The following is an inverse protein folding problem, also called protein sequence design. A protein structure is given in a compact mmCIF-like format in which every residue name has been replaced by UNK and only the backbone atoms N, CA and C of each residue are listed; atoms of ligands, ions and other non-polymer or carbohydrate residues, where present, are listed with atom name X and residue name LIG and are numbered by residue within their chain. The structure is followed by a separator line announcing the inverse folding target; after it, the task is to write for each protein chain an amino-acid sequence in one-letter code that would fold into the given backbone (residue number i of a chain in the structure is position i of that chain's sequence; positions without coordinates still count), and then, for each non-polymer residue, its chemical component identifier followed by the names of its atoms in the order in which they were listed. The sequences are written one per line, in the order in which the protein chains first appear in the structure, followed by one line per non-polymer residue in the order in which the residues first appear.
data_IF_403577370794
#
_entry.id   IF_403577370794
#
_cell.length_a   1.000
_cell.length_b   1.000
_cell.length_c   1.000
_cell.angle_alpha   90.00
_cell.angle_beta   90.00
_cell.angle_gamma   90.00
#
_symmetry.space_group_name_H-M   'P 1'
#
loop_
_entity.id
_entity.type
_entity.pdbx_description
1 polymer ?
#
# COMPACT_ATOMS: atom_id res chain seq x y z
N UNK A 1 8.64 -11.86 30.48
CA UNK A 1 9.14 -10.78 29.04
C UNK A 1 8.39 -9.86 29.08
N UNK A 2 9.41 -8.70 29.62
CA UNK A 2 9.00 -7.46 29.19
C UNK A 2 8.52 -6.70 28.21
N UNK A 3 7.10 -6.50 28.26
CA UNK A 3 6.84 -5.92 27.27
C UNK A 3 7.26 -4.17 27.28
N UNK A 4 8.48 -3.87 27.06
CA UNK A 4 8.86 -2.85 27.04
C UNK A 4 8.09 -2.12 25.74
N UNK A 5 7.08 -1.14 25.98
CA UNK A 5 6.67 -0.28 25.09
C UNK A 5 7.41 0.64 24.46
N UNK A 6 7.80 0.39 23.01
CA UNK A 6 8.55 1.26 22.93
C UNK A 6 8.03 2.88 22.95
N UNK A 7 8.75 3.76 23.79
CA UNK A 7 8.35 5.11 23.72
C UNK A 7 8.21 5.80 22.28
N UNK A 8 7.16 5.81 22.03
CA UNK A 8 6.35 5.94 20.83
C UNK A 8 6.95 7.37 19.90
N UNK A 9 8.09 7.77 20.26
CA UNK A 9 8.19 8.97 19.25
C UNK A 9 8.93 8.86 18.02
N UNK A 10 9.09 7.88 17.64
CA UNK A 10 10.09 7.05 16.58
C UNK A 10 9.39 6.14 15.50
N UNK A 11 8.23 6.14 15.99
CA UNK A 11 7.55 4.46 15.30
C UNK A 11 7.57 5.19 13.83
N UNK A 12 7.27 6.36 13.14
CA UNK A 12 7.63 6.54 11.87
C UNK A 12 8.75 7.19 11.16
N UNK A 13 9.40 7.61 11.92
CA UNK A 13 10.39 9.22 11.74
C UNK A 13 11.37 8.51 10.28
N UNK A 14 11.94 7.15 10.42
CA UNK A 14 12.73 6.94 9.53
C UNK A 14 12.03 6.95 7.99
N UNK A 15 10.28 7.19 7.64
CA UNK A 15 9.57 7.01 6.89
C UNK A 15 8.98 8.35 6.58
N UNK A 16 8.89 9.62 7.95
CA UNK A 16 8.06 10.71 7.80
C UNK A 16 8.23 11.56 6.17
N UNK A 17 9.08 11.07 5.83
CA UNK A 17 9.20 12.33 4.49
C UNK A 17 9.16 11.14 3.31
N UNK A 18 8.98 9.68 3.13
CA UNK A 18 8.41 9.45 1.82
C UNK A 18 7.53 9.53 1.34
N UNK A 19 7.08 9.83 0.09
CA UNK A 19 6.17 10.06 -1.18
C UNK A 19 5.55 8.39 -1.15
N UNK A 20 4.19 8.23 -1.24
CA UNK A 20 3.67 7.13 -1.51
C UNK A 20 4.24 6.56 -2.90
N UNK A 21 4.72 5.44 -3.22
CA UNK A 21 4.84 5.20 -4.86
C UNK A 21 4.13 5.12 -5.52
N UNK A 22 4.89 5.42 -6.92
CA UNK A 22 3.99 5.94 -8.12
C UNK A 22 4.89 5.50 -9.40
N UNK A 23 3.84 4.55 -10.00
CA UNK A 23 4.48 3.89 -11.46
C UNK A 23 4.19 5.56 -12.18
N UNK A 24 5.21 5.54 -12.89
CA UNK A 24 6.26 6.40 -13.93
C UNK A 24 5.48 6.65 -15.18
N UNK A 25 5.60 7.60 -16.09
CA UNK A 25 5.45 7.45 -17.51
C UNK A 25 6.42 8.13 -18.03
N UNK A 26 7.41 7.66 -18.84
CA UNK A 26 8.22 8.15 -19.59
C UNK A 26 7.95 8.76 -21.02
N UNK A 27 7.25 8.87 -21.38
CA UNK A 27 6.31 9.37 -22.65
C UNK A 27 6.56 9.06 -23.99
N UNK A 28 6.61 7.67 -23.71
CA UNK A 28 6.02 7.11 -25.20
C UNK A 28 5.18 6.17 -24.94
N UNK A 29 4.67 5.60 -26.51
CA UNK A 29 3.22 5.16 -26.87
C UNK A 29 3.34 3.76 -25.67
N UNK A 30 4.47 2.90 -25.33
CA UNK A 30 4.47 1.86 -25.11
C UNK A 30 4.09 1.99 -23.45
N UNK A 31 4.22 3.01 -22.76
CA UNK A 31 3.17 2.96 -21.27
C UNK A 31 1.87 3.33 -21.47
N UNK A 32 1.73 4.37 -22.20
CA UNK A 32 -0.43 4.12 -22.91
C UNK A 32 -0.70 2.54 -22.90
N UNK A 33 0.19 1.95 -23.74
CA UNK A 33 -0.46 0.76 -24.38
C UNK A 33 -0.44 -0.17 -22.64
N UNK A 34 0.23 -0.14 -22.07
CA UNK A 34 0.36 -0.87 -20.73
C UNK A 34 -0.55 -0.62 -19.79
N UNK A 35 -0.71 0.82 -19.81
CA UNK A 35 -1.92 1.52 -18.69
C UNK A 35 -3.14 0.75 -19.28
N UNK A 36 -3.16 0.94 -21.10
CA UNK A 36 -4.80 0.50 -21.06
C UNK A 36 -4.50 -0.88 -21.01
N UNK A 37 -4.03 -1.24 -21.54
CA UNK A 37 -3.85 -3.19 -20.64
C UNK A 37 -4.20 -3.32 -19.09
N UNK A 38 -3.29 -2.43 -18.08
CA UNK A 38 -3.80 -2.49 -17.17
C UNK A 38 -5.43 -2.82 -17.14
N UNK A 39 -6.20 -1.75 -17.53
CA UNK A 39 -7.39 -1.83 -17.65
C UNK A 39 -8.33 -2.52 -18.17
N UNK A 40 -7.96 -2.78 -19.25
CA UNK A 40 -8.87 -3.98 -20.08
C UNK A 40 -8.68 -5.59 -19.23
N UNK A 41 -7.48 -5.67 -18.58
CA UNK A 41 -7.64 -6.86 -17.95
C UNK A 41 -8.09 -6.40 -16.53
N UNK A 42 -8.48 -5.30 -15.45
CA UNK A 42 -9.27 -4.93 -14.76
C UNK A 42 -10.52 -4.95 -14.84
N UNK A 43 -10.93 -4.81 -16.21
CA UNK A 43 -12.28 -4.37 -16.35
C UNK A 43 -13.46 -6.20 -16.90
N UNK A 44 -11.95 -6.86 -17.56
CA UNK A 44 -12.22 -8.29 -18.35
C UNK A 44 -11.99 -8.84 -16.49
N UNK A 45 -11.18 -8.94 -14.96
CA UNK A 45 -11.39 -9.87 -14.18
C UNK A 45 -12.28 -9.39 -12.80
N UNK A 46 -12.89 -7.85 -13.33
CA UNK A 46 -14.29 -7.40 -12.53
C UNK A 46 -14.99 -8.00 -13.12
N UNK A 47 -15.65 -8.23 -14.01
CA UNK A 47 -16.80 -9.55 -14.81
C UNK A 47 -17.79 -9.06 -14.32
N UNK A 48 -18.34 -7.81 -14.22
CA UNK A 48 -19.73 -6.99 -13.99
C UNK A 48 -19.79 -7.50 -12.30
N UNK A 49 -18.85 -7.27 -11.19
CA UNK A 49 -18.47 -7.09 -10.07
C UNK A 49 -18.61 -6.01 -9.77
N UNK A 50 -19.20 -5.44 -8.32
CA UNK A 50 -19.34 -3.99 -7.78
C UNK A 50 -17.63 -3.07 -8.06
N UNK A 51 -17.29 -2.15 -8.19
CA UNK A 51 -16.51 -1.23 -8.41
C UNK A 51 -15.47 -1.01 -7.71
N UNK A 52 -16.21 -1.43 -6.26
CA UNK A 52 -15.30 -1.43 -4.92
C UNK A 52 -14.90 -2.73 -4.16
N UNK A 53 -14.98 -3.60 -5.43
CA UNK A 53 -14.61 -5.29 -4.88
C UNK A 53 -13.03 -4.75 -5.07
N UNK A 54 -12.28 -5.15 -4.26
CA UNK A 54 -10.47 -5.62 -4.46
C UNK A 54 -10.47 -5.93 -5.73
N UNK A 55 -9.08 -5.14 -6.58
CA UNK A 55 -8.49 -5.92 -7.15
C UNK A 55 -7.20 -7.21 -7.22
N UNK A 56 -8.10 -8.27 -6.54
CA UNK A 56 -7.65 -9.68 -6.15
C UNK A 56 -6.56 -10.47 -7.21
N UNK A 57 -6.88 -9.69 -8.64
CA UNK A 57 -6.05 -10.15 -9.90
C UNK A 57 -4.51 -9.62 -9.52
N UNK A 58 -4.44 -8.39 -8.98
CA UNK A 58 -2.79 -8.05 -9.46
C UNK A 58 -2.24 -8.86 -8.81
N UNK A 59 -2.91 -9.59 -7.09
CA UNK A 59 -1.62 -10.45 -6.38
C UNK A 59 -1.51 -11.89 -7.30
N UNK A 60 -2.39 -12.09 -8.08
CA UNK A 60 -2.51 -13.67 -9.05
C UNK A 60 -1.66 -13.31 -9.59
N UNK A 61 -1.68 -11.97 -10.63
CA UNK A 61 -0.73 -11.94 -11.26
C UNK A 61 0.88 -12.02 -11.22
N UNK A 62 1.27 -10.71 -9.86
CA UNK A 62 2.37 -10.25 -9.40
C UNK A 62 3.03 -11.49 -8.24
N UNK A 63 3.94 -12.20 -8.16
CA UNK A 63 4.78 -12.45 -6.65
C UNK A 63 5.25 -11.31 -5.94
N UNK A 64 5.01 -11.23 -4.93
CA UNK A 64 5.63 -10.36 -3.38
C UNK A 64 6.80 -10.74 -4.01
N UNK A 65 7.87 -9.40 -4.86
CA UNK A 65 9.34 -9.35 -4.32
C UNK A 65 9.75 -8.16 -4.66
N UNK A 66 11.06 -7.79 -4.81
CA UNK A 66 11.16 -5.79 -4.40
C UNK A 66 11.14 -5.70 -6.43
N UNK A 67 10.59 -4.25 -6.46
CA UNK A 67 10.85 -3.31 -7.60
C UNK A 67 12.11 -2.59 -7.40
N UNK A 68 12.24 -2.71 -8.66
CA UNK A 68 13.77 -1.19 -9.09
C UNK A 68 12.78 -0.28 -9.45
N UNK A 69 13.47 1.09 -8.24
CA UNK A 69 12.22 2.22 -8.58
C UNK A 69 13.68 3.16 -9.20
N UNK A 70 12.99 4.39 -10.04
CA UNK A 70 11.86 3.96 -10.95
C UNK A 70 11.25 3.22 -11.98
N UNK A 71 10.26 2.69 -11.25
CA UNK A 71 9.30 1.79 -12.50
C UNK A 71 8.60 2.65 -13.44
N UNK A 72 8.70 2.06 -15.16
CA UNK A 72 7.61 2.91 -15.88
C UNK A 72 6.43 2.29 -15.67
N UNK A 73 5.71 2.48 -16.44
CA UNK A 73 4.55 1.96 -16.87
C UNK A 73 4.63 0.67 -17.83
N UNK A 74 5.63 0.89 -18.80
CA UNK A 74 5.67 -0.22 -19.87
C UNK A 74 5.92 -1.72 -19.08
N UNK A 75 7.36 -1.79 -18.02
CA UNK A 75 8.20 -2.38 -17.02
C UNK A 75 7.39 -2.93 -16.01
N UNK A 76 6.48 -2.11 -15.12
CA UNK A 76 5.37 -2.84 -14.11
C UNK A 76 4.57 -3.84 -14.66
N UNK A 77 3.73 -3.64 -16.07
CA UNK A 77 3.05 -4.16 -16.17
C UNK A 77 3.61 -6.12 -17.10
N UNK A 78 5.30 -6.10 -17.48
CA UNK A 78 5.60 -6.81 -17.88
C UNK A 78 6.31 -7.75 -16.70
N UNK A 79 6.69 -7.53 -15.55
CA UNK A 79 7.07 -8.08 -13.83
C UNK A 79 6.41 -9.05 -14.16
N UNK A 80 7.29 -9.93 -13.14
CA UNK A 80 6.81 -11.47 -12.74
C UNK A 80 6.43 -11.06 -11.28
N UNK A 81 7.13 -10.30 -10.35
CA UNK A 81 7.33 -9.38 -8.68
C UNK A 81 7.05 -8.32 -9.33
N UNK A 82 6.43 -7.69 -8.08
CA UNK A 82 6.17 -6.47 -7.54
C UNK A 82 6.39 -6.11 -6.10
N UNK A 83 6.67 -5.00 -5.29
CA UNK A 83 6.53 -4.93 -4.56
C UNK A 83 5.36 -3.92 -3.78
N UNK A 84 5.29 -3.84 -2.33
CA UNK A 84 3.75 -3.70 -1.85
C UNK A 84 3.69 -2.17 -2.61
N UNK A 85 4.40 -1.19 -2.30
CA UNK A 85 4.27 0.01 -3.27
C UNK A 85 3.89 0.06 -4.80
N UNK A 86 4.53 -0.66 -5.78
CA UNK A 86 4.25 -1.15 -6.95
C UNK A 86 2.49 -1.51 -7.28
N UNK A 87 2.44 -2.24 -6.12
CA UNK A 87 1.15 -3.55 -6.36
C UNK A 87 -0.44 -2.26 -5.94
N UNK A 88 -0.23 -1.51 -4.40
CA UNK A 88 -0.80 -0.27 -4.26
C UNK A 88 -1.06 0.55 -5.23
N UNK A 89 0.06 1.25 -5.99
CA UNK A 89 0.23 2.60 -6.96
C UNK A 89 -0.76 1.90 -8.18
N UNK A 90 -0.85 0.49 -8.86
CA UNK A 90 -1.22 -0.32 -9.38
C UNK A 90 -2.80 -0.36 -9.00
N UNK A 91 -3.25 -0.66 -7.72
CA UNK A 91 -4.52 -1.21 -6.83
C UNK A 91 -5.27 0.60 -7.36
N UNK A 92 -4.48 1.76 -6.81
CA UNK A 92 -5.17 2.81 -6.95
C UNK A 92 -5.31 3.10 -8.29
N UNK A 93 -4.93 3.38 -9.04
CA UNK A 93 -5.07 3.33 -10.86
C UNK A 93 -6.65 2.73 -11.40
N UNK A 94 -6.39 1.22 -10.90
CA UNK A 94 -7.50 -0.10 -10.90
C UNK A 94 -9.08 1.00 -10.38
N UNK A 95 -8.85 1.66 -9.05
CA UNK A 95 -9.96 2.08 -8.74
C UNK A 95 -10.28 3.63 -9.04
N UNK A 96 -9.35 4.14 -9.49
CA UNK A 96 -9.66 5.35 -9.91
C UNK A 96 -9.95 5.40 -11.17
N UNK A 97 -9.78 4.38 -12.18
CA UNK A 97 -10.71 3.81 -13.19
C UNK A 97 -12.35 3.63 -13.42
N UNK A 98 -12.34 2.53 -12.58
CA UNK A 98 -13.42 2.54 -11.82
C UNK A 98 -14.50 3.91 -11.55
N UNK A 99 -13.61 4.78 -11.52
CA UNK A 99 -14.95 6.24 -10.55
C UNK A 99 -14.39 5.68 -9.47
N UNK A 100 -14.23 5.33 -8.70
CA UNK A 100 -14.37 5.13 -7.22
C UNK A 100 -13.32 6.04 -6.86
N UNK A 101 -13.56 7.01 -5.93
CA UNK A 101 -12.40 7.85 -5.17
C UNK A 101 -11.24 7.22 -4.19
N UNK A 102 -10.50 7.01 -4.72
CA UNK A 102 -9.00 6.54 -3.93
C UNK A 102 -8.11 7.49 -3.79
N UNK A 103 -7.32 6.89 -2.61
CA UNK A 103 -5.96 7.04 -2.00
C UNK A 103 -5.05 6.36 -1.89
N UNK A 104 -3.63 6.71 -2.12
CA UNK A 104 -2.27 6.39 -1.31
C UNK A 104 -2.70 5.84 -0.37
N UNK A 105 -2.31 4.93 0.27
CA UNK A 105 -1.50 4.99 2.08
C UNK A 105 -0.26 4.26 2.23
N UNK A 106 0.27 4.79 3.01
CA UNK A 106 1.20 4.17 3.93
C UNK A 106 0.90 3.87 5.09
N UNK A 107 1.71 2.46 6.03
CA UNK A 107 1.47 1.77 6.68
C UNK A 107 2.79 1.77 7.77
N UNK A 108 2.91 1.36 8.74
CA UNK A 108 3.60 1.09 9.82
C UNK A 108 3.01 -0.18 10.47
N UNK A 109 3.56 -1.39 9.59
CA UNK A 109 2.97 -2.56 10.76
C UNK A 109 4.30 -3.55 11.90
N UNK A 110 3.71 -4.28 12.37
CA UNK A 110 4.45 -4.75 13.23
C UNK A 110 4.84 -6.33 12.94
N UNK A 111 5.89 -7.08 12.80
CA UNK A 111 6.35 -8.61 12.69
C UNK A 111 7.36 -8.78 13.78
N UNK A 112 7.69 -9.70 13.74
CA UNK A 112 8.62 -10.80 14.74
C UNK A 112 10.07 -10.02 14.16
N UNK A 113 11.41 -10.31 15.00
CA UNK A 113 12.51 -9.45 14.68
C UNK A 113 12.81 -10.51 13.75
N UNK A 114 12.66 -11.60 13.73
CA UNK A 114 12.91 -12.93 12.74
C UNK A 114 12.45 -12.83 11.61
N UNK A 115 11.35 -12.96 11.54
CA UNK A 115 10.72 -12.46 9.78
C UNK A 115 11.46 -11.25 9.46
N UNK A 116 11.09 -10.33 9.97
CA UNK A 116 12.39 -9.09 9.60
C UNK A 116 14.01 -9.29 9.38
N UNK A 117 14.47 -10.07 9.51
CA UNK A 117 15.30 -10.40 9.50
C UNK A 117 15.63 -11.47 8.42
N UNK A 118 14.67 -12.34 8.19
CA UNK A 118 14.29 -13.38 7.19
C UNK A 118 14.16 -12.22 5.70
N UNK A 119 13.30 -11.49 5.73
CA UNK A 119 13.39 -10.57 4.60
C UNK A 119 14.33 -9.81 4.16
N UNK A 120 15.37 -9.27 5.04
CA UNK A 120 16.54 -8.51 4.81
C UNK A 120 17.10 -8.86 4.44
N UNK A 121 18.06 -10.52 4.95
CA UNK A 121 18.84 -11.27 3.95
C UNK A 121 18.26 -11.61 2.86
N UNK A 122 16.81 -12.05 1.83
CA UNK A 122 16.29 -12.45 1.46
C UNK A 122 16.49 -11.25 0.04
N UNK A 123 16.54 -9.59 0.27
CA UNK A 123 15.74 -9.20 -0.53
C UNK A 123 17.33 -8.07 -0.71
N UNK A 124 18.43 -8.18 0.42
CA UNK A 124 19.78 -7.97 0.06
C UNK A 124 20.92 -8.68 -1.01
N UNK A 125 20.29 -10.07 -1.46
CA UNK A 125 20.67 -10.50 -2.18
C UNK A 125 19.90 -10.04 -3.88
N UNK A 126 19.34 -9.37 -4.15
CA UNK A 126 18.06 -8.80 -4.93
C UNK A 126 18.67 -7.40 -5.46
N UNK A 127 19.74 -7.12 -4.92
CA UNK A 127 20.59 -5.32 -5.13
C UNK A 127 18.88 -4.31 -5.04
N UNK A 128 18.32 -4.70 -3.96
CA UNK A 128 17.05 -3.85 -3.87
C UNK A 128 17.67 -3.47 -2.03
N UNK A 129 16.70 -1.94 -1.80
CA UNK A 129 16.88 -1.20 -0.84
C UNK A 129 16.07 -2.61 -0.09
N UNK A 130 16.57 -2.43 1.33
CA UNK A 130 15.89 -2.75 2.59
C UNK A 130 15.77 -1.43 3.86
N UNK A 131 15.95 -0.44 3.39
CA UNK A 131 15.18 1.09 3.40
C UNK A 131 13.84 0.84 4.23
N UNK A 132 12.88 -0.30 3.97
CA UNK A 132 11.42 -0.17 4.22
C UNK A 132 11.28 -1.18 5.60
N UNK A 133 12.44 -1.93 6.18
CA UNK A 133 12.49 -2.62 7.15
C UNK A 133 13.10 -1.73 8.56
N UNK A 134 12.66 -1.60 9.64
CA UNK A 134 13.35 -0.89 10.67
C UNK A 134 12.91 -1.74 12.22
N UNK A 135 14.19 -2.48 12.49
CA UNK A 135 13.93 -3.57 13.95
C UNK A 135 13.15 -4.50 13.67
N UNK A 136 11.69 -4.61 14.21
CA UNK A 136 10.38 -5.14 14.10
C UNK A 136 9.47 -4.50 12.93
N UNK A 137 9.51 -3.32 12.80
CA UNK A 137 8.84 -2.39 12.23
C UNK A 137 9.02 -2.41 10.57
N UNK A 138 7.91 -2.61 9.63
CA UNK A 138 7.69 -2.46 8.33
C UNK A 138 7.05 -1.72 7.62
N UNK A 139 7.89 -0.47 7.31
CA UNK A 139 6.64 0.27 6.35
C UNK A 139 5.99 -0.82 4.64
N UNK A 140 5.03 -0.37 4.86
CA UNK A 140 3.83 -1.43 4.14
C UNK A 140 2.95 0.09 3.18
N UNK A 141 2.63 0.01 1.84
CA UNK A 141 1.80 0.07 1.14
C UNK A 141 0.28 0.04 0.85
N UNK A 142 -0.76 0.27 0.83
CA UNK A 142 -2.11 -0.02 -0.02
C UNK A 142 -2.89 1.23 -0.62
N UNK A 143 -3.90 1.06 -0.61
CA UNK A 143 -4.75 1.68 -1.48
C UNK A 143 -6.32 2.04 -0.52
N UNK A 144 -6.46 3.19 -0.04
CA UNK A 144 -7.61 3.70 0.28
C UNK A 144 -8.79 3.76 -0.90
N UNK A 145 -10.07 3.42 -0.66
CA UNK A 145 -11.13 3.59 -1.60
C UNK A 145 -12.03 4.70 -0.45
N UNK A 146 -13.07 5.44 -1.32
CA UNK A 146 -13.62 6.33 -0.73
C UNK A 146 -15.05 5.30 -0.37
N UNK A 147 -16.02 5.00 0.78
CA UNK A 147 -17.03 4.66 0.68
C UNK A 147 -17.96 5.36 1.34
N UNK A 148 -19.48 5.31 1.64
CA UNK A 148 -20.19 6.29 2.15
C UNK A 148 -20.00 7.23 3.33
N UNK A 149 -20.22 8.55 3.14
CA UNK A 149 -20.14 9.66 4.20
C UNK A 149 -18.10 9.49 4.62
N UNK A 150 -17.11 9.82 3.80
CA UNK A 150 -16.07 9.42 3.93
C UNK A 150 -15.21 8.47 4.37
N UNK A 151 -16.58 7.44 4.90
CA UNK A 151 -15.69 6.24 5.32
C UNK A 151 -14.76 5.46 4.27
N UNK A 152 -13.34 5.46 4.65
CA UNK A 152 -12.51 4.66 3.73
C UNK A 152 -12.14 3.29 4.22
N UNK A 153 -11.69 2.27 3.08
CA UNK A 153 -11.41 0.63 3.55
C UNK A 153 -10.00 0.91 2.56
N UNK A 154 -9.20 -0.06 3.44
CA UNK A 154 -7.78 0.08 3.28
C UNK A 154 -7.70 -1.16 2.00
N UNK A 155 -7.05 -1.33 1.01
CA UNK A 155 -7.20 -2.67 0.30
C UNK A 155 -5.50 -2.42 0.42
N UNK A 156 -5.18 -3.86 0.86
CA UNK A 156 -3.43 -3.95 0.71
C UNK A 156 -3.68 -5.30 -0.65
N UNK A 157 -3.35 -4.62 -1.52
CA UNK A 157 -2.63 -5.34 -3.06
C UNK A 157 -2.00 -6.35 -3.20
N UNK A 158 -0.95 -7.00 -1.90
CA UNK A 158 0.06 -7.51 -1.61
C UNK A 158 -0.54 -9.02 -1.28
N UNK A 159 -1.59 -8.75 -0.38
CA UNK A 159 -2.32 -10.02 0.03
C UNK A 159 -3.70 -9.70 -0.38
N UNK A 160 -4.34 -9.28 -1.39
CA UNK A 160 -5.16 -9.35 -1.64
C UNK A 160 -6.70 -9.69 -0.37
N UNK A 161 -6.30 -8.47 0.27
CA UNK A 161 -7.48 -8.21 1.30
C UNK A 161 -7.72 -6.65 1.82
N UNK A 162 -8.81 -6.51 2.16
CA UNK A 162 -9.19 -5.32 3.10
C UNK A 162 -8.71 -5.70 4.76
N UNK A 163 -7.73 -4.50 4.86
CA UNK A 163 -7.04 -4.14 5.67
C UNK A 163 -8.35 -3.80 7.14
N UNK A 164 -7.94 -4.75 8.50
CA UNK A 164 -9.15 -4.24 9.65
C UNK A 164 -8.15 -3.38 10.27
N UNK A 165 -9.20 -2.24 10.48
CA UNK A 165 -8.79 -1.16 11.11
C UNK A 165 -8.31 -1.86 13.10
N UNK A 166 -8.84 -3.16 13.28
CA UNK A 166 -8.93 -3.62 14.58
C UNK A 166 -7.69 -4.22 14.87
N UNK A 167 -6.83 -4.75 14.29
CA UNK A 167 -5.59 -5.25 14.22
C UNK A 167 -4.76 -4.56 14.90
N UNK A 168 -4.36 -5.19 16.66
CA UNK A 168 -3.61 -3.95 16.99
C UNK A 168 -2.35 -4.56 17.47
N UNK A 169 -2.31 -5.84 17.27
CA UNK A 169 -1.75 -6.54 18.46
C UNK A 169 -0.67 -8.24 17.51
N UNK A 170 0.11 -8.55 17.86
CA UNK A 170 1.00 -9.81 17.26
C UNK A 170 1.62 -9.45 16.19
N UNK A 171 1.37 -10.94 14.86
CA UNK A 171 2.40 -10.78 13.99
C UNK A 171 1.41 -9.92 13.07
N UNK A 172 1.85 -8.56 12.09
CA UNK A 172 1.35 -8.30 10.90
C UNK A 172 0.30 -7.09 11.56
N UNK A 173 0.29 -6.32 13.21
CA UNK A 173 -0.42 -5.45 14.04
C UNK A 173 0.01 -4.24 13.25
N UNK A 174 -1.45 -3.54 13.23
CA UNK A 174 -1.43 -1.96 12.03
C UNK A 174 -0.83 -0.89 13.72
N UNK A 175 0.41 -0.35 13.25
CA UNK A 175 0.57 0.80 14.54
C UNK A 175 0.46 2.56 14.05
N UNK A 176 0.96 2.64 12.38
CA UNK A 176 0.71 4.10 12.40
C UNK A 176 -0.15 3.61 10.90
N UNK A 177 -0.76 4.98 10.38
CA UNK A 177 -1.05 4.90 9.08
C UNK A 177 -1.51 6.33 8.39
N UNK A 178 -0.95 6.79 7.38
CA UNK A 178 -0.89 7.48 6.43
C UNK A 178 -1.10 7.83 4.71
N UNK A 179 -2.69 8.63 4.58
CA UNK A 179 -3.35 8.71 3.82
C UNK A 179 -2.94 10.18 3.05
N UNK A 180 -2.71 9.88 1.47
CA UNK A 180 -2.05 11.35 0.84
C UNK A 180 -3.82 11.42 -0.08
N UNK A 181 -3.90 13.16 0.34
CA UNK A 181 -5.13 13.30 -0.14
C UNK A 181 -4.66 14.92 -0.91
N UNK A 182 -5.63 15.14 -2.34
CA UNK A 182 -5.41 16.18 -2.91
C UNK A 182 -6.01 17.65 -2.10
N UNK A 183 -5.55 18.70 -2.34
CA UNK A 183 -5.60 19.93 -2.01
C UNK A 183 -7.48 20.30 -1.78
N UNK A 184 -7.81 19.76 -3.09
CA UNK A 184 -9.39 19.55 -2.81
C UNK A 184 -10.68 18.54 -2.10
N UNK A 185 -9.27 17.38 -1.73
CA UNK A 185 -10.37 16.57 -0.90
C UNK A 185 -10.87 16.75 0.74
N UNK A 186 -11.60 16.20 1.14
CA UNK A 186 -11.59 16.19 2.77
C UNK A 186 -10.17 15.79 3.13
N UNK A 187 -10.08 16.74 4.63
CA UNK A 187 -8.85 16.52 5.37
C UNK A 187 -8.64 15.69 6.25
N UNK A 188 -9.67 14.74 6.23
CA UNK A 188 -10.27 13.55 7.32
C UNK A 188 -10.94 12.17 6.98
N UNK A 189 -10.72 11.27 7.26
CA UNK A 189 -11.26 10.26 6.81
C UNK A 189 -11.58 9.37 8.36
N UNK A 190 -13.06 8.27 8.17
CA UNK A 190 -13.05 7.86 9.13
C UNK A 190 -12.99 6.47 8.62
N UNK A 191 -12.13 5.87 9.65
CA UNK A 191 -11.32 4.53 8.90
C UNK A 191 -11.87 3.30 10.57
N UNK A 192 -12.87 2.44 10.47
CA UNK A 192 -13.65 2.09 11.63
C UNK A 192 -13.61 3.02 12.80
N UNK A 193 -13.28 3.16 13.76
CA UNK A 193 -13.25 3.50 14.78
C UNK A 193 -12.46 4.50 14.90
N UNK A 194 -11.27 4.71 13.99
CA UNK A 194 -10.17 5.99 13.99
C UNK A 194 -10.53 7.08 13.16
N UNK A 195 -10.51 8.02 13.32
CA UNK A 195 -10.02 9.37 12.15
C UNK A 195 -8.63 9.32 11.73
N UNK A 196 -8.75 9.32 10.24
CA UNK A 196 -7.05 9.82 9.92
C UNK A 196 -7.21 11.09 9.33
N UNK A 197 -6.22 11.89 9.72
CA UNK A 197 -6.04 13.09 8.93
C UNK A 197 -5.35 12.55 7.80
N UNK A 198 -5.89 13.60 6.46
CA UNK A 198 -5.48 13.60 5.54
C UNK A 198 -3.83 14.12 5.57
N UNK A 199 -2.70 13.75 4.55
CA UNK A 199 -1.10 13.65 4.35
C UNK A 199 -0.29 13.54 5.78
N UNK A 200 -0.98 13.33 7.29
CA UNK A 200 -0.04 13.17 8.26
C UNK A 200 -0.35 11.90 8.80
N UNK A 201 0.86 11.38 9.11
CA UNK A 201 0.98 10.04 9.71
C UNK A 201 0.00 9.93 11.57
N UNK A 202 -0.73 8.80 11.89
CA UNK A 202 -1.27 9.09 12.97
C UNK A 202 -0.94 7.43 12.57
N UNK A 203 -0.83 7.42 14.24
CA UNK A 203 -0.68 6.33 15.57
C UNK A 203 -2.30 5.40 15.79
N UNK A 204 -2.07 4.07 15.41
CA UNK A 204 -3.23 3.96 15.43
C UNK A 204 -3.89 3.01 17.45
N UNK A 205 -4.54 3.46 17.54
CA UNK A 205 -4.85 3.25 19.16
C UNK A 205 -4.83 1.89 19.30
N UNK A 206 -4.21 1.28 20.23
CA UNK A 206 -4.66 -0.32 20.65
C UNK A 206 -6.07 0.21 21.26
N UNK A 207 -7.15 0.05 21.22
CA UNK A 207 -8.13 -0.08 22.41
C UNK A 207 -7.74 -0.83 23.76
#
# INVERSE_FOLDING_TARGET
MNNDIVETDDLYEKWQHWAASKISHHGGTCCEIAREWLFAMDFSQLNGGSIFSGPRWIRQRYNWGPTHWAIYWCEAVQQNALDCGAQAALANEVFSVRGVKSYPVQLVQQFTKEATNQWSLRWDGEDTAVQWIKDDLIYHEGCAIVADNNEIKIWDASAAWWINPKQFGGYGSLLAVRLFAAPDDPDSFQWGDNFIAANEWQKIKSL
#
